data_IF_949937138469
#
_entry.id   IF_949937138469
#
_cell.length_a   1.000
_cell.length_b   1.000
_cell.length_c   1.000
_cell.angle_alpha   90.00
_cell.angle_beta   90.00
_cell.angle_gamma   90.00
#
_symmetry.space_group_name_H-M   'P 1'
#
loop_
_entity.id
_entity.type
_entity.pdbx_description
1 polymer ?
#
# COMPACT_ATOMS: atom_id res chain seq x y z
N UNK A 1 -11.68 -17.57 14.35
CA UNK A 1 -12.20 -16.31 14.03
C UNK A 1 -13.32 -16.28 13.11
N UNK A 2 -14.14 -15.36 12.97
CA UNK A 2 -15.02 -15.27 12.20
C UNK A 2 -14.71 -14.80 10.86
N UNK A 3 -14.62 -16.16 10.15
CA UNK A 3 -14.34 -16.17 8.57
C UNK A 3 -15.79 -16.09 7.83
N UNK A 4 -15.79 -14.86 7.15
CA UNK A 4 -17.09 -15.22 6.07
C UNK A 4 -16.66 -16.32 4.78
N UNK A 5 -17.46 -17.08 4.89
CA UNK A 5 -17.30 -18.60 3.66
C UNK A 5 -18.16 -18.21 2.54
N UNK A 6 -17.70 -17.57 1.56
CA UNK A 6 -18.72 -17.72 0.50
C UNK A 6 -17.90 -18.92 -0.43
N UNK A 7 -18.64 -19.47 -1.02
CA UNK A 7 -18.80 -20.30 -1.78
C UNK A 7 -17.18 -20.70 -2.57
N UNK A 8 -16.52 -19.91 -2.82
CA UNK A 8 -15.10 -19.71 -3.56
C UNK A 8 -13.98 -18.64 -2.74
N UNK A 9 -14.46 -18.42 -1.58
CA UNK A 9 -13.42 -17.57 -0.53
C UNK A 9 -13.84 -17.62 0.58
N UNK A 10 -12.73 -17.90 1.46
CA UNK A 10 -12.16 -17.36 2.88
C UNK A 10 -11.50 -16.50 3.18
N UNK A 11 -12.48 -15.51 3.95
CA UNK A 11 -12.10 -13.96 4.43
C UNK A 11 -11.18 -14.46 5.77
N UNK A 12 -9.85 -14.46 6.27
CA UNK A 12 -9.86 -14.16 7.97
C UNK A 12 -9.49 -13.16 7.91
N UNK A 13 -10.27 -12.12 8.51
CA UNK A 13 -10.33 -10.72 9.82
C UNK A 13 -9.78 -10.82 10.57
N UNK A 14 -9.10 -10.30 11.54
CA UNK A 14 -8.69 -9.81 12.69
C UNK A 14 -9.78 -9.41 13.67
N UNK A 15 -10.19 -9.71 14.74
CA UNK A 15 -11.61 -9.41 15.50
C UNK A 15 -11.24 -8.06 15.98
N UNK A 16 -10.47 -7.22 15.50
CA UNK A 16 -10.37 -5.54 16.07
C UNK A 16 -9.34 -4.84 15.11
N UNK A 17 -9.48 -4.95 13.72
CA UNK A 17 -8.54 -4.38 12.72
C UNK A 17 -6.99 -4.51 13.06
N UNK A 18 -6.78 -5.12 13.94
CA UNK A 18 -5.20 -5.76 14.34
C UNK A 18 -4.94 -6.64 13.58
N UNK A 19 -3.61 -7.05 12.90
CA UNK A 19 -3.41 -8.59 12.22
C UNK A 19 -2.94 -9.27 13.33
N UNK A 20 -3.64 -10.58 12.64
CA UNK A 20 -3.63 -11.68 13.97
C UNK A 20 -2.03 -12.22 14.25
N UNK A 21 -1.94 -11.80 15.20
CA UNK A 21 -0.07 -12.05 15.62
C UNK A 21 0.25 -13.56 16.46
N UNK A 22 -0.50 -13.91 17.09
CA UNK A 22 -0.65 -15.32 17.83
C UNK A 22 -0.69 -16.63 17.24
N UNK A 23 0.64 -17.24 17.54
CA UNK A 23 0.42 -18.99 17.11
C UNK A 23 -0.66 -19.27 16.21
N UNK A 24 -0.65 -19.97 15.47
CA UNK A 24 -1.51 -21.13 14.69
C UNK A 24 -2.79 -20.41 14.40
N UNK A 25 -2.92 -19.13 14.48
CA UNK A 25 -3.49 -18.03 13.94
C UNK A 25 -4.73 -18.45 12.99
N UNK A 26 -4.02 -18.76 11.84
CA UNK A 26 -4.54 -19.13 10.57
C UNK A 26 -4.34 -20.45 10.29
N UNK A 27 -4.41 -21.59 10.95
CA UNK A 27 -4.39 -22.72 10.67
C UNK A 27 -5.48 -23.06 9.99
N UNK A 28 -6.58 -23.07 10.58
CA UNK A 28 -7.81 -23.86 9.98
C UNK A 28 -7.57 -22.71 8.89
N UNK A 29 -7.72 -21.62 8.29
CA UNK A 29 -8.15 -20.99 7.16
C UNK A 29 -7.54 -21.49 6.19
N UNK A 30 -6.54 -21.75 6.09
CA UNK A 30 -5.24 -21.74 5.04
C UNK A 30 -5.86 -23.33 4.40
N UNK A 31 -6.39 -24.09 5.07
CA UNK A 31 -6.50 -25.68 4.58
C UNK A 31 -8.04 -25.48 3.68
N UNK A 32 -7.68 -25.94 2.18
CA UNK A 32 -8.50 -26.32 1.16
C UNK A 32 -8.27 -25.19 0.35
N UNK A 33 -7.51 -24.00 0.70
CA UNK A 33 -7.50 -23.40 -0.18
C UNK A 33 -6.34 -23.16 -1.03
N UNK A 34 -6.31 -22.86 -2.30
CA UNK A 34 -5.31 -22.80 -3.25
C UNK A 34 -4.41 -21.61 -3.26
N UNK A 35 -4.98 -20.25 -3.03
CA UNK A 35 -3.87 -19.06 -2.96
C UNK A 35 -4.18 -18.30 -1.86
N UNK A 36 -3.63 -17.19 -1.53
CA UNK A 36 -3.87 -16.70 -0.04
C UNK A 36 -3.24 -15.21 -0.31
N UNK A 37 -4.13 -13.87 -0.42
CA UNK A 37 -3.72 -12.88 -0.50
C UNK A 37 -3.66 -12.36 1.38
N UNK A 38 -2.29 -12.39 1.50
CA UNK A 38 -2.15 -11.26 2.67
C UNK A 38 -1.85 -10.09 2.60
N UNK A 39 -3.53 -9.30 2.89
CA UNK A 39 -3.46 -8.08 2.87
C UNK A 39 -3.30 -7.04 3.75
N UNK A 40 -3.29 -7.76 5.39
CA UNK A 40 -3.34 -7.60 6.68
C UNK A 40 -2.48 -6.76 7.32
N UNK A 41 -2.27 -6.07 7.36
CA UNK A 41 -1.10 -5.48 7.84
C UNK A 41 -1.12 -4.29 8.82
N UNK A 42 -0.47 -3.82 9.77
CA UNK A 42 -0.89 -2.63 11.12
C UNK A 42 -0.28 -1.79 9.94
N UNK A 43 -0.90 -0.28 10.09
CA UNK A 43 -0.96 0.91 9.68
C UNK A 43 -0.33 2.01 10.23
N UNK A 44 -0.09 1.85 11.47
CA UNK A 44 -0.01 3.31 12.66
C UNK A 44 1.75 4.17 12.25
N UNK A 45 0.78 5.12 12.32
CA UNK A 45 2.42 6.35 11.98
C UNK A 45 2.41 6.88 13.48
N UNK A 46 1.48 6.89 14.41
CA UNK A 46 1.37 7.26 15.49
C UNK A 46 1.38 6.04 16.47
N UNK A 47 3.53 5.69 16.53
CA UNK A 47 3.76 4.80 17.27
C UNK A 47 5.19 5.05 17.85
N UNK A 48 4.95 5.11 19.17
CA UNK A 48 6.11 5.91 19.81
C UNK A 48 7.24 4.48 19.53
N UNK A 49 7.51 3.44 20.19
CA UNK A 49 8.18 2.09 19.70
C UNK A 49 8.26 1.55 18.25
N UNK A 50 9.45 1.61 17.93
CA UNK A 50 9.11 1.42 16.43
C UNK A 50 9.14 -0.15 16.81
N UNK A 51 8.92 -0.72 17.45
CA UNK A 51 8.65 -2.41 17.75
C UNK A 51 7.38 -2.89 17.89
N UNK A 52 6.22 -1.42 17.90
CA UNK A 52 4.81 -2.11 18.15
C UNK A 52 4.69 -1.80 16.64
N UNK A 53 5.38 -1.49 15.70
CA UNK A 53 4.46 -1.67 14.43
C UNK A 53 5.35 -2.49 13.15
N UNK A 54 7.28 -2.73 13.92
CA UNK A 54 7.86 -3.73 13.31
C UNK A 54 7.74 -4.87 13.63
N UNK A 55 7.23 -5.15 15.08
CA UNK A 55 7.47 -6.69 15.25
C UNK A 55 5.91 -7.82 14.32
N UNK A 56 4.40 -7.15 15.40
CA UNK A 56 3.60 -7.32 14.56
C UNK A 56 3.29 -7.29 12.79
N UNK A 57 4.24 -6.65 12.16
CA UNK A 57 4.11 -6.67 11.08
C UNK A 57 4.93 -7.76 10.43
N UNK A 58 5.98 -7.99 10.54
CA UNK A 58 7.00 -9.45 10.89
C UNK A 58 6.23 -10.62 11.31
N UNK A 59 5.44 -10.48 12.52
CA UNK A 59 5.42 -11.78 12.72
C UNK A 59 4.11 -12.33 12.30
N UNK A 60 3.02 -11.46 11.86
CA UNK A 60 1.88 -11.60 10.99
C UNK A 60 2.17 -12.22 9.83
N UNK A 61 2.83 -11.75 9.05
CA UNK A 61 3.73 -11.86 7.71
C UNK A 61 4.27 -13.58 7.78
N UNK A 62 5.08 -13.79 9.04
CA UNK A 62 5.61 -15.23 9.24
C UNK A 62 4.42 -15.72 9.56
N UNK A 63 3.54 -15.67 10.48
CA UNK A 63 2.29 -16.47 11.19
C UNK A 63 1.67 -17.06 9.85
N UNK A 64 0.99 -16.25 8.94
CA UNK A 64 0.51 -16.60 7.71
C UNK A 64 0.92 -17.70 6.89
N UNK A 65 2.56 -17.50 6.27
CA UNK A 65 3.45 -18.17 5.84
C UNK A 65 3.97 -20.08 6.74
N UNK A 66 3.85 -19.93 8.01
CA UNK A 66 4.19 -20.83 8.79
C UNK A 66 2.58 -21.66 8.43
N UNK A 67 1.77 -21.11 9.08
CA UNK A 67 0.70 -21.83 8.84
C UNK A 67 -0.07 -22.30 7.59
N UNK A 68 0.19 -21.17 6.58
CA UNK A 68 0.22 -21.80 4.69
C UNK A 68 1.34 -23.34 4.52
N UNK A 69 2.57 -23.47 5.11
CA UNK A 69 3.93 -23.69 4.91
C UNK A 69 3.25 -26.05 5.76
N UNK A 70 2.70 -25.41 7.17
CA UNK A 70 2.23 -26.56 7.65
C UNK A 70 0.79 -27.15 7.24
N UNK A 71 -0.40 -26.72 6.97
CA UNK A 71 -2.03 -26.92 6.85
C UNK A 71 -2.04 -26.58 5.90
N UNK A 72 -1.55 -25.23 4.77
CA UNK A 72 -1.90 -25.41 3.45
C UNK A 72 -1.96 -26.07 2.31
N UNK A 73 -1.77 -27.69 2.39
CA UNK A 73 -1.34 -28.89 1.50
C UNK A 73 -1.90 -28.49 -0.30
N UNK A 74 -3.04 -27.52 -0.24
CA UNK A 74 -3.33 -26.89 -1.94
C UNK A 74 -3.08 -25.41 -2.00
N UNK A 75 -1.87 -24.98 -0.85
CA UNK A 75 -1.78 -23.42 -1.45
C UNK A 75 -0.42 -23.66 -2.66
N UNK A 76 -1.05 -22.92 -3.67
CA UNK A 76 0.12 -22.56 -4.92
C UNK A 76 0.74 -21.47 -4.66
N UNK A 77 0.13 -20.45 -4.58
CA UNK A 77 0.69 -18.51 -3.60
C UNK A 77 0.22 -18.17 -2.66
N UNK A 78 1.12 -17.34 -2.05
CA UNK A 78 0.72 -16.32 -1.46
C UNK A 78 1.19 -15.29 -1.76
N UNK A 79 0.31 -14.35 -2.10
CA UNK A 79 0.72 -12.53 -2.42
C UNK A 79 0.37 -11.89 -1.19
N UNK A 80 1.44 -10.98 -1.15
CA UNK A 80 1.57 -10.33 -0.09
C UNK A 80 1.34 -8.94 -0.53
N UNK A 81 0.63 -8.05 0.87
CA UNK A 81 0.68 -6.48 0.33
C UNK A 81 1.96 -5.62 1.23
N UNK A 82 2.85 -5.36 0.42
CA UNK A 82 3.62 -4.76 0.76
C UNK A 82 3.55 -3.48 0.34
N UNK A 83 5.01 -2.24 0.17
CA UNK A 83 4.43 -1.28 -0.26
C UNK A 83 5.52 -0.36 -0.93
N UNK A 84 5.46 0.70 -1.92
CA UNK A 84 6.97 1.62 -2.56
C UNK A 84 7.62 2.00 -1.43
N UNK A 85 7.10 1.46 -0.04
CA UNK A 85 8.44 2.28 1.06
C UNK A 85 9.21 0.88 1.34
N UNK A 86 8.63 -0.53 1.02
CA UNK A 86 9.95 -0.86 1.12
C UNK A 86 11.10 -1.41 -0.01
N UNK A 87 11.04 -0.40 -0.98
CA UNK A 87 11.24 -0.38 -2.05
C UNK A 87 12.18 1.16 -1.98
N UNK A 88 11.61 2.09 -1.58
CA UNK A 88 12.60 3.27 -1.58
C UNK A 88 12.23 3.99 -0.42
N UNK A 89 12.41 5.05 0.42
CA UNK A 89 12.43 6.33 1.48
C UNK A 89 11.42 7.05 0.95
N UNK A 90 9.97 6.92 0.64
CA UNK A 90 9.29 7.98 -0.24
C UNK A 90 9.17 9.49 0.57
N UNK A 91 9.82 9.95 1.35
CA UNK A 91 9.85 10.81 2.15
C UNK A 91 11.56 12.01 2.07
N UNK A 92 12.56 11.37 2.19
CA UNK A 92 13.88 11.81 1.62
C UNK A 92 14.15 11.54 0.40
N UNK A 93 13.80 10.34 -0.37
CA UNK A 93 14.68 10.70 -1.70
C UNK A 93 13.66 11.48 -2.89
N UNK A 94 12.77 11.65 -2.64
CA UNK A 94 12.61 13.40 -2.98
C UNK A 94 13.78 14.17 -3.58
N UNK A 95 14.59 13.71 -2.78
CA UNK A 95 15.81 14.45 -2.75
C UNK A 95 17.13 14.44 -4.13
N UNK A 96 16.30 13.59 -4.87
CA UNK A 96 17.31 12.98 -6.26
C UNK A 96 16.29 13.51 -7.51
N UNK A 97 15.48 14.14 -7.81
CA UNK A 97 14.91 14.59 -8.83
C UNK A 97 15.41 13.64 -9.97
N UNK A 98 14.33 12.98 -10.55
CA UNK A 98 14.50 11.83 -11.77
C UNK A 98 14.95 10.59 -11.88
N UNK A 99 15.11 10.27 -10.18
CA UNK A 99 15.50 9.21 -9.76
C UNK A 99 14.08 7.82 -10.20
N UNK A 100 14.65 7.00 -10.91
CA UNK A 100 13.36 5.93 -11.13
C UNK A 100 13.36 4.57 -10.50
N UNK A 101 12.78 3.93 -9.54
CA UNK A 101 12.99 3.03 -8.80
C UNK A 101 12.17 1.86 -9.26
N UNK A 102 13.04 0.41 -9.44
CA UNK A 102 11.98 -0.83 -10.00
C UNK A 102 12.12 -1.67 -8.11
N UNK A 103 11.87 -3.17 -9.21
CA UNK A 103 11.73 -4.25 -8.19
C UNK A 103 12.65 -4.77 -7.25
N UNK A 104 13.79 -3.65 -8.12
CA UNK A 104 15.35 -4.93 -7.54
C UNK A 104 15.95 -3.60 -6.48
N UNK A 105 15.07 -2.30 -5.92
CA UNK A 105 15.31 -1.41 -4.46
C UNK A 105 14.94 -2.03 -3.50
N UNK A 106 15.35 -1.71 -2.86
CA UNK A 106 15.50 -1.76 -1.18
C UNK A 106 15.10 -0.84 -0.11
N UNK A 107 14.19 0.03 0.53
CA UNK A 107 14.69 1.18 1.26
C UNK A 107 15.71 0.22 2.85
N UNK A 108 16.83 0.67 2.59
CA UNK A 108 18.26 0.26 3.67
C UNK A 108 17.86 1.78 4.49
N UNK A 109 17.51 2.76 4.05
CA UNK A 109 17.65 4.10 4.96
C UNK A 109 17.01 3.95 6.39
N UNK A 110 15.67 3.39 6.03
CA UNK A 110 14.54 3.36 7.18
C UNK A 110 14.78 2.39 8.69
N UNK A 111 15.52 1.32 7.59
CA UNK A 111 16.64 0.80 8.91
C UNK A 111 17.30 0.83 9.52
N UNK A 112 18.45 1.89 8.59
CA UNK A 112 19.17 2.52 9.41
C UNK A 112 18.95 3.13 10.46
N UNK A 113 17.84 4.59 10.39
CA UNK A 113 17.63 5.51 11.05
C UNK A 113 16.66 4.84 11.93
N UNK A 114 16.18 3.85 11.70
CA UNK A 114 15.92 3.07 13.54
C UNK A 114 17.01 2.95 14.06
N UNK A 115 17.86 2.24 13.61
CA UNK A 115 18.93 1.50 14.25
C UNK A 115 19.63 2.64 14.91
N UNK A 116 19.88 3.87 14.20
CA UNK A 116 20.22 5.17 14.68
C UNK A 116 19.85 5.91 15.91
N UNK A 117 18.08 5.98 15.21
CA UNK A 117 17.78 7.03 16.38
C UNK A 117 16.28 6.37 17.39
N UNK A 118 16.21 4.88 17.20
CA UNK A 118 15.48 3.84 18.22
C UNK A 118 13.83 4.75 17.97
N UNK A 119 13.20 5.26 19.24
CA UNK A 119 12.19 6.13 19.46
C UNK A 119 11.73 7.42 18.88
N UNK A 120 13.24 7.86 18.85
CA UNK A 120 13.22 9.63 17.81
C UNK A 120 13.07 9.32 16.78
N UNK A 121 13.07 7.65 15.99
CA UNK A 121 12.67 7.99 14.01
C UNK A 121 11.46 8.56 14.40
N UNK A 122 11.26 9.38 12.83
CA UNK A 122 9.89 9.62 12.56
C UNK A 122 8.64 8.34 12.72
N UNK A 123 7.36 8.88 12.71
CA UNK A 123 6.63 7.17 12.29
C UNK A 123 6.45 6.85 10.95
N UNK A 124 7.19 8.05 9.81
CA UNK A 124 7.39 7.23 8.52
C UNK A 124 8.50 6.26 8.45
N UNK A 125 8.93 6.61 8.87
CA UNK A 125 10.81 5.32 9.62
C UNK A 125 9.92 4.58 9.31
N UNK A 126 9.52 4.80 10.93
CA UNK A 126 9.33 3.35 11.95
C UNK A 126 8.17 2.35 10.76
N UNK A 127 7.20 2.63 10.11
CA UNK A 127 6.26 2.40 8.62
C UNK A 127 7.10 1.67 7.77
N UNK A 128 7.84 2.78 7.52
CA UNK A 128 8.90 2.27 6.45
C UNK A 128 9.60 1.13 6.86
N UNK A 129 9.97 1.04 7.77
CA UNK A 129 10.88 -0.19 8.44
C UNK A 129 10.54 -1.44 8.37
N UNK A 130 8.94 -1.22 8.78
CA UNK A 130 8.37 -2.54 9.02
C UNK A 130 7.83 -3.25 7.89
N UNK A 131 7.27 -2.60 6.92
CA UNK A 131 7.18 -2.82 6.05
C UNK A 131 8.37 -3.60 5.03
N UNK A 132 9.77 -3.05 4.89
CA UNK A 132 10.74 -3.67 4.54
C UNK A 132 11.03 -4.71 4.92
N UNK A 133 11.05 -4.92 6.68
CA UNK A 133 11.51 -6.12 7.56
C UNK A 133 10.38 -7.58 7.01
N UNK A 134 9.43 -7.10 7.27
CA UNK A 134 7.91 -8.02 7.03
C UNK A 134 8.34 -8.36 5.70
N UNK A 135 8.59 -7.54 4.64
CA UNK A 135 8.90 -8.12 3.23
C UNK A 135 10.09 -9.19 3.32
N UNK A 136 10.95 -8.57 3.49
CA UNK A 136 12.35 -9.18 4.14
C UNK A 136 12.15 -10.36 4.60
N UNK A 137 11.35 -10.56 5.41
CA UNK A 137 11.12 -11.88 6.32
C UNK A 137 10.65 -12.73 5.43
N UNK A 138 9.49 -12.77 4.41
CA UNK A 138 8.54 -13.22 3.86
C UNK A 138 9.47 -14.34 2.84
N UNK A 139 10.53 -13.00 1.96
CA UNK A 139 11.61 -14.53 1.10
C UNK A 139 12.04 -14.78 1.58
N UNK A 140 13.27 -14.48 2.95
CA UNK A 140 14.02 -15.17 3.95
C UNK A 140 13.22 -16.66 4.13
N UNK A 141 12.06 -16.34 4.83
CA UNK A 141 11.14 -17.58 4.84
C UNK A 141 11.03 -18.91 4.11
N UNK A 142 10.69 -18.26 2.75
CA UNK A 142 10.50 -19.25 1.34
C UNK A 142 11.83 -19.81 1.18
N UNK A 143 12.89 -18.88 1.15
CA UNK A 143 14.31 -19.33 0.72
C UNK A 143 14.70 -20.68 1.92
N UNK A 144 14.65 -20.51 2.71
CA UNK A 144 15.13 -21.28 4.11
C UNK A 144 13.62 -22.64 4.29
N UNK A 145 12.33 -22.50 3.89
CA UNK A 145 11.73 -23.38 4.52
C UNK A 145 11.36 -24.14 3.24
N UNK A 146 11.67 -23.79 1.93
CA UNK A 146 11.32 -24.51 0.62
C UNK A 146 9.92 -25.30 0.58
N UNK A 147 9.10 -24.14 0.42
CA UNK A 147 7.68 -24.63 0.81
C UNK A 147 7.08 -25.28 -0.72
N UNK A 148 6.41 -25.93 -0.94
CA UNK A 148 5.43 -26.25 -2.48
C UNK A 148 4.79 -24.87 -3.17
N UNK A 149 4.77 -23.94 -3.05
CA UNK A 149 4.16 -22.66 -3.56
C UNK A 149 5.08 -21.47 -3.41
N UNK A 150 5.12 -21.01 -4.05
CA UNK A 150 5.33 -19.17 -4.15
C UNK A 150 4.92 -18.47 -3.54
N UNK A 151 6.23 -16.96 -3.73
CA UNK A 151 5.50 -15.90 -2.84
C UNK A 151 5.19 -15.01 -4.27
N UNK A 152 4.93 -13.92 -3.97
CA UNK A 152 4.53 -12.63 -5.10
C UNK A 152 4.43 -11.23 -3.71
N UNK A 153 5.25 -10.48 -3.78
CA UNK A 153 5.01 -8.95 -3.22
C UNK A 153 4.19 -7.80 -4.16
N UNK A 154 3.10 -7.65 -4.13
CA UNK A 154 2.94 -6.35 -4.66
C UNK A 154 3.10 -5.08 -3.62
N UNK A 155 3.66 -3.72 -4.51
CA UNK A 155 4.32 -2.47 -3.25
C UNK A 155 3.67 -1.60 -4.33
N UNK A 156 2.47 -1.17 -3.45
CA UNK A 156 1.27 0.02 -3.96
C UNK A 156 1.44 0.88 -3.38
N UNK A 157 1.51 2.44 -4.51
CA UNK A 157 1.75 3.62 -4.25
C UNK A 157 0.44 3.87 -3.26
N UNK A 158 0.60 5.49 -3.12
CA UNK A 158 -0.30 6.01 -2.64
C UNK A 158 -2.18 5.28 -2.28
N UNK A 159 -2.68 4.39 -2.37
CA UNK A 159 -4.28 3.86 -2.99
C UNK A 159 -5.21 4.70 -2.87
N UNK A 160 -5.82 5.06 -3.73
CA UNK A 160 -6.91 6.07 -4.00
C UNK A 160 -7.91 5.72 -4.74
N UNK A 161 -9.38 5.94 -4.06
CA UNK A 161 -10.47 5.73 -5.61
C UNK A 161 -11.35 5.54 -4.65
N UNK A 162 -12.92 4.81 -5.52
CA UNK A 162 -13.27 4.60 -4.39
C UNK A 162 -14.11 3.61 -3.05
N UNK A 163 -14.24 3.84 -1.95
CA UNK A 163 -14.40 3.06 -0.53
C UNK A 163 -15.60 1.89 -1.08
N UNK A 164 -15.12 1.42 -0.68
CA UNK A 164 -15.89 -0.04 -0.73
C UNK A 164 -16.55 -0.35 0.42
N UNK A 165 -15.62 -0.47 0.99
CA UNK A 165 -15.72 -0.63 2.72
C UNK A 165 -16.21 -0.06 3.36
N UNK A 166 -17.24 0.08 4.73
CA UNK A 166 -17.85 0.36 5.62
C UNK A 166 -16.87 1.71 6.38
N UNK A 167 -16.99 2.87 6.00
CA UNK A 167 -16.97 3.83 6.83
C UNK A 167 -17.72 4.48 7.47
N UNK A 168 -17.38 4.84 8.66
CA UNK A 168 -18.63 5.65 9.47
C UNK A 168 -18.73 7.09 9.46
N UNK A 169 -17.17 7.34 9.38
CA UNK A 169 -16.75 8.94 9.84
C UNK A 169 -15.28 9.39 9.29
N UNK A 170 -15.18 10.21 8.62
CA UNK A 170 -13.70 10.32 8.13
C UNK A 170 -12.55 10.13 8.81
N UNK A 171 -12.66 10.20 10.26
CA UNK A 171 -11.18 9.72 11.09
C UNK A 171 -11.02 8.23 11.29
N UNK A 172 -12.07 7.37 10.25
CA UNK A 172 -11.76 5.91 10.29
C UNK A 172 -11.59 5.48 8.82
N UNK A 173 -11.15 6.74 8.08
CA UNK A 173 -10.64 6.13 6.84
C UNK A 173 -9.12 5.62 6.41
N UNK A 174 -8.75 5.32 5.82
CA UNK A 174 -7.90 4.57 5.98
C UNK A 174 -6.32 5.50 5.66
N UNK A 175 -5.24 5.25 5.56
CA UNK A 175 -4.15 6.37 6.14
C UNK A 175 -4.24 6.85 4.44
N UNK A 176 -4.20 6.33 3.19
CA UNK A 176 -4.00 7.13 2.01
C UNK A 176 -5.27 7.79 1.52
N UNK A 177 -6.64 7.86 2.17
CA UNK A 177 -7.71 8.26 1.79
C UNK A 177 -7.78 9.35 2.82
N UNK A 178 -7.29 9.18 3.98
CA UNK A 178 -7.29 10.31 5.01
C UNK A 178 -6.36 11.29 4.92
N UNK A 179 -5.29 11.12 4.03
CA UNK A 179 -4.26 11.80 3.13
C UNK A 179 -4.99 12.94 2.61
N UNK A 180 -6.00 12.17 1.13
CA UNK A 180 -6.43 12.75 0.08
C UNK A 180 -7.54 13.66 0.88
N UNK A 181 -8.42 13.23 1.93
CA UNK A 181 -9.59 13.91 2.63
C UNK A 181 -9.22 15.26 3.37
N UNK A 182 -7.96 15.18 4.01
CA UNK A 182 -6.67 16.52 5.00
C UNK A 182 -6.17 17.41 3.55
N UNK A 183 -5.94 16.94 2.58
CA UNK A 183 -5.54 18.13 1.73
C UNK A 183 -7.27 18.56 0.90
N UNK A 184 -8.10 17.88 0.89
CA UNK A 184 -9.07 18.52 0.50
C UNK A 184 -10.05 19.41 1.18
N UNK A 185 -10.30 18.86 2.79
CA UNK A 185 -10.62 19.65 3.43
C UNK A 185 -10.34 20.89 4.32
N UNK A 186 -8.82 20.50 4.34
CA UNK A 186 -7.96 21.85 4.86
C UNK A 186 -7.00 22.50 3.86
N UNK A 187 -8.28 23.46 3.80
CA UNK A 187 -7.92 24.72 2.58
C UNK A 187 -6.40 25.88 3.20
N UNK A 188 -6.02 25.66 4.49
CA UNK A 188 -5.04 26.30 5.10
C UNK A 188 -4.00 25.53 5.03
N UNK A 189 -3.67 24.68 4.97
CA UNK A 189 -2.93 23.41 4.75
C UNK A 189 -2.22 23.65 2.79
N UNK A 190 -3.28 24.32 2.13
CA UNK A 190 -2.32 24.09 0.33
C UNK A 190 -2.11 25.10 0.34
N UNK A 191 -0.35 24.95 1.22
CA UNK A 191 0.65 25.71 0.88
C UNK A 191 1.42 25.39 -0.34
N UNK A 192 2.31 26.67 -0.75
CA UNK A 192 2.66 26.56 -2.14
C UNK A 192 3.55 25.17 -1.81
N UNK A 193 4.26 24.51 -1.10
CA UNK A 193 5.28 24.00 -0.24
C UNK A 193 4.14 22.60 -0.52
N UNK A 194 3.01 22.78 0.18
CA UNK A 194 2.15 21.25 0.26
C UNK A 194 1.90 21.06 -1.29
N UNK A 195 1.35 22.16 -2.10
CA UNK A 195 1.36 21.77 -3.45
C UNK A 195 1.89 20.98 -4.09
N UNK A 196 3.17 21.57 -3.69
CA UNK A 196 4.39 20.85 -4.85
C UNK A 196 5.11 19.89 -4.25
N UNK A 197 4.77 19.03 -3.10
CA UNK A 197 4.89 18.20 -2.45
C UNK A 197 4.58 16.70 -3.57
N UNK A 198 5.97 16.29 -4.23
CA UNK A 198 5.89 15.00 -5.21
C UNK A 198 5.11 13.64 -4.39
N UNK A 199 4.42 13.09 -5.09
CA UNK A 199 3.79 11.44 -4.52
C UNK A 199 3.85 10.71 -5.69
N UNK A 200 3.35 9.31 -5.37
CA UNK A 200 3.00 8.59 -6.41
C UNK A 200 1.50 7.94 -5.72
N UNK A 201 0.88 7.96 -7.05
CA UNK A 201 -0.29 7.43 -6.79
C UNK A 201 -0.78 5.97 -7.64
N UNK A 202 -1.95 5.52 -7.08
CA UNK A 202 -2.42 3.86 -7.41
C UNK A 202 -3.77 3.61 -7.15
N UNK A 203 -4.52 3.47 -8.25
CA UNK A 203 -6.48 3.19 -7.79
C UNK A 203 -6.27 1.98 -7.50
N UNK A 204 -7.19 2.02 -6.00
CA UNK A 204 -7.31 0.65 -5.35
C UNK A 204 -7.50 -0.43 -5.97
N UNK A 205 -8.43 -0.26 -7.26
CA UNK A 205 -9.30 -1.09 -8.10
C UNK A 205 -8.00 -2.11 -8.98
N UNK A 206 -7.04 -0.84 -9.14
CA UNK A 206 -6.04 -1.94 -9.80
C UNK A 206 -5.38 -2.08 -8.54
N UNK A 207 -4.77 -1.89 -7.68
CA UNK A 207 -4.45 -3.01 -6.46
C UNK A 207 -4.93 -4.20 -6.20
N UNK A 208 -6.28 -3.97 -6.61
CA UNK A 208 -6.95 -4.95 -6.25
C UNK A 208 -6.66 -6.02 -7.87
N UNK A 209 -6.64 -5.84 -8.66
CA UNK A 209 -6.53 -6.40 -9.47
C UNK A 209 -5.11 -6.70 -10.13
N UNK A 210 -4.00 -5.89 -9.54
CA UNK A 210 -2.57 -6.71 -9.72
C UNK A 210 -2.34 -7.62 -8.52
N UNK A 211 -2.91 -7.73 -7.33
CA UNK A 211 -3.27 -9.15 -6.86
C UNK A 211 -3.68 -10.18 -7.32
N UNK A 212 -4.86 -10.05 -7.86
CA UNK A 212 -5.76 -10.87 -8.77
C UNK A 212 -4.74 -11.51 -9.37
N UNK A 213 -4.23 -10.48 -10.19
CA UNK A 213 -3.45 -10.85 -11.61
C UNK A 213 -1.85 -11.89 -10.80
N UNK A 214 -1.72 -11.50 -9.98
CA UNK A 214 -0.26 -12.21 -9.27
C UNK A 214 -0.33 -13.56 -8.65
N UNK A 215 -1.93 -13.43 -8.07
CA UNK A 215 -2.34 -14.88 -7.40
C UNK A 215 -2.72 -16.01 -9.19
N UNK A 216 -3.11 -15.59 -10.30
CA UNK A 216 -3.39 -16.39 -11.43
C UNK A 216 -1.90 -16.61 -12.60
N UNK A 217 -1.22 -15.53 -12.93
CA UNK A 217 -0.47 -15.61 -14.07
C UNK A 217 0.98 -16.03 -13.70
N UNK A 218 1.05 -17.71 -14.05
CA UNK A 218 2.48 -18.71 -13.73
C UNK A 218 3.63 -17.66 -13.43
N UNK A 219 3.78 -16.83 -14.62
CA UNK A 219 5.42 -16.36 -14.33
C UNK A 219 5.30 -15.23 -13.21
N UNK A 220 4.17 -14.61 -12.56
CA UNK A 220 4.23 -13.70 -11.20
C UNK A 220 5.01 -14.33 -10.34
N UNK A 221 5.37 -15.62 -9.80
CA UNK A 221 6.18 -16.44 -9.31
C UNK A 221 7.20 -15.98 -8.50
N UNK A 222 7.28 -15.75 -7.40
CA UNK A 222 9.09 -15.54 -7.12
C UNK A 222 9.27 -14.00 -7.07
N UNK A 223 7.93 -13.12 -7.89
CA UNK A 223 8.55 -11.69 -8.40
C UNK A 223 7.82 -10.97 -7.22
N UNK A 224 8.40 -9.97 -7.43
CA UNK A 224 8.20 -8.05 -6.37
C UNK A 224 7.56 -7.38 -7.99
N UNK A 225 6.32 -6.38 -7.37
CA UNK A 225 5.90 -5.87 -8.24
C UNK A 225 5.13 -4.76 -8.22
N UNK A 226 5.32 -3.12 -8.53
CA UNK A 226 5.24 -2.11 -8.33
C UNK A 226 4.04 -1.70 -8.81
N UNK A 227 3.05 -2.17 -7.91
CA UNK A 227 1.60 -1.20 -8.26
C UNK A 227 1.06 0.22 -7.91
N UNK A 228 2.37 0.86 -9.17
CA UNK A 228 1.72 2.37 -9.09
C UNK A 228 1.81 3.26 -10.54
N UNK A 229 0.46 3.97 -10.07
CA UNK A 229 -0.04 4.25 -11.62
C UNK A 229 1.32 5.30 -12.61
N UNK A 230 1.01 6.48 -11.65
CA UNK A 230 2.36 7.43 -11.79
C UNK A 230 2.53 8.58 -10.64
N UNK A 231 3.85 9.37 -11.14
CA UNK A 231 3.80 10.44 -9.83
C UNK A 231 3.34 11.71 -10.12
N UNK A 232 3.16 12.41 -9.25
CA UNK A 232 2.06 13.61 -9.15
C UNK A 232 2.67 14.84 -8.19
N UNK A 233 2.52 15.68 -7.77
CA UNK A 233 2.13 16.68 -6.90
C UNK A 233 0.88 16.71 -6.92
N UNK A 234 0.49 17.77 -5.32
CA UNK A 234 -0.86 17.94 -5.46
C UNK A 234 -1.52 18.73 -5.99
N UNK A 235 -0.36 19.95 -6.90
CA UNK A 235 -0.90 21.04 -7.75
C UNK A 235 -1.48 20.14 -9.02
N UNK A 236 -0.78 19.24 -9.78
CA UNK A 236 -1.24 18.39 -10.40
C UNK A 236 -2.81 17.58 -10.06
N UNK A 237 -2.99 17.49 -9.16
CA UNK A 237 -3.92 16.71 -8.47
C UNK A 237 -5.38 17.71 -8.90
N UNK A 238 -4.98 19.09 -8.26
CA UNK A 238 -5.86 20.27 -8.43
C UNK A 238 -6.40 20.44 -10.31
N UNK A 239 -5.27 20.34 -10.83
CA UNK A 239 -5.29 20.73 -12.41
C UNK A 239 -6.19 20.00 -13.06
N UNK A 240 -6.62 18.09 -12.57
CA UNK A 240 -7.00 17.45 -13.46
C UNK A 240 -8.46 17.54 -13.38
N UNK A 241 -9.18 18.30 -11.95
CA UNK A 241 -10.14 18.42 -11.26
C UNK A 241 -10.86 19.30 -12.00
N UNK A 242 -12.62 19.09 -12.34
CA UNK A 242 -13.30 20.40 -12.34
C UNK A 242 -14.09 20.79 -10.90
N UNK A 243 -12.98 21.78 -10.49
CA UNK A 243 -13.11 22.42 -8.98
C UNK A 243 -14.47 23.51 -9.25
N UNK A 244 -15.31 23.39 -8.36
CA UNK A 244 -16.27 24.30 -7.91
C UNK A 244 -15.60 25.78 -7.43
N UNK A 245 -16.61 26.79 -8.35
CA UNK A 245 -16.34 28.19 -8.11
C UNK A 245 -16.32 28.47 -6.07
N UNK A 246 -14.92 29.37 -6.31
CA UNK A 246 -14.17 29.38 -4.50
C UNK A 246 -13.12 28.31 -4.06
N UNK A 247 -13.02 27.64 -4.49
CA UNK A 247 -12.35 26.42 -4.50
C UNK A 247 -10.67 26.90 -4.44
N UNK A 248 -10.01 26.64 -3.81
CA UNK A 248 -8.15 26.95 -4.30
C UNK A 248 -8.00 25.88 -5.10
N UNK A 249 -7.49 26.95 -6.15
CA UNK A 249 -6.79 26.16 -7.20
C UNK A 249 -5.14 26.31 -7.27
N UNK A 250 -4.43 26.75 -6.19
CA UNK A 250 -2.99 26.95 -6.02
C UNK A 250 -2.61 28.01 -7.53
N UNK A 251 -1.43 27.38 -8.07
CA UNK A 251 -1.01 27.93 -9.38
C UNK A 251 -1.03 27.01 -10.53
N UNK A 252 -2.06 26.81 -11.19
CA UNK A 252 -2.10 25.76 -12.42
C UNK A 252 -0.72 25.75 -13.14
N UNK A 253 -0.56 24.55 -13.15
CA UNK A 253 0.67 24.23 -14.18
C UNK A 253 2.03 24.25 -13.54
N UNK A 254 2.04 24.51 -11.93
CA UNK A 254 3.34 24.61 -11.64
C UNK A 254 3.83 23.12 -10.96
N UNK A 255 3.21 22.09 -11.17
CA UNK A 255 3.59 20.70 -11.19
C UNK A 255 4.45 20.01 -12.43
N UNK A 256 4.23 20.90 -13.39
CA UNK A 256 5.21 20.46 -14.67
C UNK A 256 6.44 20.31 -14.82
N UNK A 257 6.96 21.16 -14.00
CA UNK A 257 8.61 21.45 -13.55
C UNK A 257 9.10 20.27 -13.20
N UNK A 258 8.14 20.05 -12.06
CA UNK A 258 8.93 19.11 -10.67
C UNK A 258 9.25 17.86 -11.83
N UNK A 259 10.88 17.68 -11.05
CA UNK A 259 10.90 16.33 -11.30
C UNK A 259 11.01 15.31 -10.24
N UNK A 260 10.27 14.22 -10.73
CA UNK A 260 9.20 13.25 -9.38
C UNK A 260 10.16 12.33 -9.46
N UNK A 261 10.04 11.77 -8.41
CA UNK A 261 10.55 10.20 -8.01
C UNK A 261 9.89 9.19 -8.73
N UNK A 262 9.87 8.63 -9.54
CA UNK A 262 9.10 7.55 -10.13
C UNK A 262 9.26 6.04 -9.72
N UNK A 263 8.06 4.99 -8.96
CA UNK A 263 7.99 3.82 -8.86
C UNK A 263 7.85 3.02 -10.33
N UNK A 264 8.24 2.71 -11.11
CA UNK A 264 8.26 1.94 -12.45
C UNK A 264 7.13 0.59 -12.13
N UNK A 265 5.73 0.49 -12.81
CA UNK A 265 5.32 -0.43 -13.26
C UNK A 265 5.56 -1.30 -14.54
N UNK A 266 6.52 -0.92 -14.98
CA UNK A 266 6.85 -1.63 -16.81
C UNK A 266 6.66 -2.93 -15.97
N UNK A 267 7.34 -3.52 -15.36
CA UNK A 267 7.12 -5.11 -15.00
C UNK A 267 5.60 -5.81 -15.14
N UNK A 268 5.16 -4.89 -13.83
CA UNK A 268 3.90 -5.10 -13.72
C UNK A 268 3.04 -5.10 -14.65
N UNK A 269 3.02 -4.02 -15.84
CA UNK A 269 2.38 -4.03 -17.25
C UNK A 269 2.65 -5.26 -18.01
N UNK A 270 4.33 -5.63 -18.20
CA UNK A 270 5.03 -6.81 -18.84
C UNK A 270 4.35 -8.04 -18.51
N UNK A 271 4.19 -8.40 -17.36
CA UNK A 271 4.43 -9.63 -16.44
C UNK A 271 2.56 -9.92 -16.34
N UNK A 272 1.95 -9.24 -15.43
CA UNK A 272 0.65 -9.11 -14.86
C UNK A 272 -0.29 -8.61 -16.14
N UNK A 273 0.12 -7.65 -16.78
CA UNK A 273 -0.97 -7.41 -18.10
C UNK A 273 -1.56 -6.27 -17.86
N UNK A 274 -1.01 -5.50 -16.70
CA UNK A 274 -1.76 -4.48 -16.16
C UNK A 274 -1.75 -3.33 -17.08
N UNK A 275 -2.82 -2.56 -17.24
CA UNK A 275 -3.54 -1.31 -17.33
C UNK A 275 -3.51 0.06 -16.22
N UNK A 276 -2.85 1.01 -15.79
CA UNK A 276 -3.42 1.18 -14.59
C UNK A 276 -4.21 2.81 -15.16
N UNK A 277 -4.94 3.24 -13.95
CA UNK A 277 -5.74 4.30 -14.44
C UNK A 277 -5.05 5.74 -14.16
N UNK A 278 -5.63 6.77 -14.89
CA UNK A 278 -4.49 8.14 -14.69
C UNK A 278 -4.91 9.11 -14.10
N UNK A 279 -4.25 9.79 -13.51
CA UNK A 279 -4.63 10.73 -12.01
C UNK A 279 -6.50 11.43 -12.15
N UNK A 280 -6.60 11.95 -13.13
CA UNK A 280 -7.86 12.57 -13.08
C UNK A 280 -9.18 11.08 -12.63
N UNK A 281 -8.95 9.71 -13.33
CA UNK A 281 -10.24 9.38 -12.81
C UNK A 281 -10.38 8.93 -11.61
N UNK A 282 -8.86 8.72 -10.92
CA UNK A 282 -8.91 8.40 -9.93
C UNK A 282 -8.94 9.35 -8.61
N UNK A 283 -8.91 10.61 -8.85
CA UNK A 283 -9.06 11.73 -8.14
C UNK A 283 -10.73 12.07 -7.79
N UNK A 284 -11.21 11.77 -9.21
CA UNK A 284 -12.62 12.41 -9.04
C UNK A 284 -13.78 11.56 -8.70
N UNK A 285 -13.26 9.77 -9.16
CA UNK A 285 -14.27 8.66 -7.91
C UNK A 285 -13.56 8.90 -6.70
N UNK A 286 -12.41 8.93 -6.05
CA UNK A 286 -11.89 9.42 -4.99
C UNK A 286 -13.10 10.56 -4.28
N UNK A 287 -13.16 11.53 -5.15
CA UNK A 287 -13.97 12.53 -4.24
C UNK A 287 -15.14 12.35 -4.81
N UNK A 288 -15.92 11.91 -5.32
CA UNK A 288 -16.94 11.10 -5.46
C UNK A 288 -17.87 10.52 -4.53
N UNK A 289 -16.73 9.57 -3.91
CA UNK A 289 -16.87 8.60 -2.90
C UNK A 289 -16.68 9.23 -1.61
N UNK A 290 -16.05 10.31 -1.50
CA UNK A 290 -16.25 11.28 -0.05
C UNK A 290 -17.60 12.00 -0.15
N UNK A 291 -17.63 12.57 -1.23
CA UNK A 291 -18.98 13.30 -1.40
C UNK A 291 -20.40 12.74 -1.18
N UNK A 292 -20.65 11.19 -1.63
CA UNK A 292 -21.80 10.29 -1.75
C UNK A 292 -22.14 9.99 0.10
N UNK A 293 -20.76 10.37 0.85
CA UNK A 293 -20.96 10.14 1.99
C UNK A 293 -21.43 11.20 2.61
N UNK A 294 -21.50 12.59 2.61
CA UNK A 294 -21.25 14.11 3.04
C UNK A 294 -19.66 15.04 3.34
N UNK A 295 -18.88 13.92 3.11
CA UNK A 295 -17.78 14.28 3.48
C UNK A 295 -16.43 14.96 2.44
N UNK A 296 -17.27 15.53 1.83
CA UNK A 296 -16.51 16.61 0.44
C UNK A 296 -17.47 17.37 -0.08
N UNK A 297 -16.61 18.52 -0.05
CA UNK A 297 -17.70 19.81 -0.76
C UNK A 297 -17.22 19.62 -2.26
N UNK A 298 -17.18 18.22 -3.02
CA UNK A 298 -16.81 18.30 -4.00
C UNK A 298 -17.53 17.41 -5.22
N UNK A 299 -18.42 17.81 -6.11
CA UNK A 299 -19.19 17.36 -7.42
C UNK A 299 -19.57 18.23 -8.17
#
# INVERSE_FOLDING_TARGET
MPSIQTDDTVLVTGASGFIAVWDGAFDEAVKGVDAIAHTASPVPFDTEDPKDVIEPAVRGTIGILDSAHKYGLNVKRVVITSSITAISDVMYHLKVPGTIHTENDWNTLSIQEIQEKGKDASGTHKYSASKVMAEKAAWDFVAKTKPNWDIVTCCPSLAMGPILHKVSDPSTLNTSMAIVYNFVHNKEAMTEETLLTPNNFVDVRDVALAHVRALEVAEAGGQRFIASSAAYCWQDALDVLDLPPGFPRGTPGAGKGLNHVVFSHAKAKKILGMEFKGLQECMRDTLEGLQKRGWAVMV
#
